data_IF_310654019412
#
_entry.id   IF_310654019412
#
_cell.length_a   1.000
_cell.length_b   1.000
_cell.length_c   1.000
_cell.angle_alpha   90.00
_cell.angle_beta   90.00
_cell.angle_gamma   90.00
#
_symmetry.space_group_name_H-M   'P 1'
#
loop_
_entity.id
_entity.type
_entity.pdbx_description
1 polymer ?
#
# COMPACT_ATOMS: atom_id res chain seq x y z
N UNK A 1 -7.47 -25.20 -11.93
CA UNK A 1 -7.44 -23.72 -11.67
C UNK A 1 -7.42 -22.99 -12.74
N UNK A 2 -8.51 -21.66 -12.09
CA UNK A 2 -8.84 -20.67 -12.89
C UNK A 2 -8.06 -19.65 -12.69
N UNK A 3 -7.94 -18.70 -13.23
CA UNK A 3 -7.25 -17.31 -13.38
C UNK A 3 -8.17 -16.10 -13.48
N UNK A 4 -8.03 -15.18 -12.46
CA UNK A 4 -9.13 -14.05 -12.77
C UNK A 4 -8.11 -12.42 -12.43
N UNK A 5 -8.14 -11.72 -13.34
CA UNK A 5 -6.86 -10.51 -13.54
C UNK A 5 -8.15 -9.73 -13.11
N UNK A 6 -7.99 -8.75 -11.57
CA UNK A 6 -7.93 -7.52 -11.22
C UNK A 6 -7.43 -6.56 -11.27
N UNK A 7 -8.04 -5.28 -11.62
CA UNK A 7 -7.27 -3.98 -11.54
C UNK A 7 -8.06 -3.02 -10.68
N UNK A 8 -7.41 -2.61 -10.02
CA UNK A 8 -7.38 -0.88 -8.63
C UNK A 8 -8.54 -0.31 -9.67
N UNK A 9 -9.48 0.04 -8.84
CA UNK A 9 -10.35 1.05 -9.44
C UNK A 9 -10.05 2.69 -8.68
N UNK A 10 -8.88 3.56 -9.82
CA UNK A 10 -8.20 3.99 -9.02
C UNK A 10 -9.13 5.56 -8.85
N UNK A 11 -10.70 5.98 -9.62
CA UNK A 11 -11.46 6.54 -9.49
C UNK A 11 -12.09 6.47 -8.39
N UNK A 12 -12.57 5.24 -8.09
CA UNK A 12 -12.98 4.32 -6.58
C UNK A 12 -12.76 5.00 -5.03
N UNK A 13 -11.59 4.38 -5.26
CA UNK A 13 -9.76 4.36 -4.96
C UNK A 13 -10.11 6.04 -4.17
N UNK A 14 -9.76 6.75 -5.24
CA UNK A 14 -9.60 8.59 -4.55
C UNK A 14 -10.97 8.72 -4.19
N UNK A 15 -12.03 8.40 -4.33
CA UNK A 15 -13.28 8.77 -4.10
C UNK A 15 -13.54 8.66 -2.68
N UNK A 16 -12.97 6.97 -2.46
CA UNK A 16 -13.00 6.95 -0.91
C UNK A 16 -11.82 7.31 0.18
N UNK A 17 -11.00 7.44 -0.19
CA UNK A 17 -9.82 8.19 0.31
C UNK A 17 -10.25 9.81 0.27
N UNK A 18 -10.83 10.70 -0.88
CA UNK A 18 -11.10 11.86 -0.05
C UNK A 18 -12.81 11.87 0.90
N UNK A 19 -13.47 10.85 1.11
CA UNK A 19 -14.79 10.33 2.01
C UNK A 19 -13.51 10.34 3.34
N UNK A 20 -12.94 9.44 3.62
CA UNK A 20 -11.93 9.56 5.12
C UNK A 20 -11.08 10.34 5.36
N UNK A 21 -10.24 11.27 4.30
CA UNK A 21 -9.69 12.13 4.87
C UNK A 21 -10.09 13.72 5.41
N UNK A 22 -12.06 13.71 5.27
CA UNK A 22 -12.71 14.53 5.13
C UNK A 22 -12.77 14.27 7.00
N UNK A 23 -13.12 13.05 7.73
CA UNK A 23 -13.23 13.18 8.85
C UNK A 23 -12.08 13.51 9.92
N UNK A 24 -10.94 12.36 8.75
CA UNK A 24 -9.55 12.61 9.72
C UNK A 24 -8.95 14.06 9.93
N UNK A 25 -9.56 15.32 8.47
CA UNK A 25 -8.91 16.94 9.11
C UNK A 25 -9.48 17.31 10.21
N UNK A 26 -11.20 16.98 9.94
CA UNK A 26 -12.05 17.51 11.33
C UNK A 26 -11.55 16.55 13.07
N UNK A 27 -11.20 15.90 13.03
CA UNK A 27 -11.01 15.08 14.12
C UNK A 27 -9.09 15.53 14.72
N UNK A 28 -8.36 16.04 13.78
CA UNK A 28 -7.07 17.06 13.66
C UNK A 28 -7.18 18.13 14.48
N UNK A 29 -8.54 19.06 13.49
CA UNK A 29 -8.87 20.41 14.51
C UNK A 29 -9.54 20.24 15.85
N UNK A 30 -10.48 19.33 15.87
CA UNK A 30 -10.74 18.92 17.24
C UNK A 30 -9.68 18.65 17.96
N UNK A 31 -9.12 18.28 17.97
CA UNK A 31 -7.54 17.89 19.19
C UNK A 31 -6.71 18.91 19.24
N UNK A 32 -6.67 19.89 18.41
CA UNK A 32 -5.98 20.84 18.53
C UNK A 32 -4.64 21.02 18.08
N UNK A 33 -4.52 19.65 17.33
CA UNK A 33 -2.65 18.99 16.90
C UNK A 33 -2.59 19.52 15.28
N UNK A 34 -3.66 20.28 14.31
CA UNK A 34 -3.45 21.25 13.30
C UNK A 34 -1.90 21.92 13.20
N UNK A 35 -1.41 22.53 14.36
CA UNK A 35 -0.20 23.08 14.30
C UNK A 35 0.86 22.59 13.81
N UNK A 36 0.80 21.59 14.33
CA UNK A 36 2.10 20.40 14.14
C UNK A 36 2.32 20.03 12.32
N UNK A 37 1.26 20.20 11.80
CA UNK A 37 0.78 20.25 9.79
C UNK A 37 1.86 20.92 9.32
N UNK A 38 3.18 21.51 9.83
CA UNK A 38 4.08 22.31 8.99
C UNK A 38 4.81 21.59 7.77
N UNK A 39 6.01 22.42 7.31
CA UNK A 39 6.81 21.62 6.25
C UNK A 39 7.63 20.18 6.77
N UNK A 40 7.85 20.20 7.58
CA UNK A 40 8.48 19.01 8.24
C UNK A 40 7.83 18.19 8.60
N UNK A 41 6.61 17.77 8.58
CA UNK A 41 6.03 17.11 9.09
C UNK A 41 5.21 16.38 7.59
N UNK A 42 5.14 17.02 6.61
CA UNK A 42 5.14 16.25 4.82
C UNK A 42 6.23 15.84 4.58
N UNK A 43 7.87 16.45 4.89
CA UNK A 43 9.15 15.88 4.98
C UNK A 43 8.62 14.33 5.37
N UNK A 44 8.49 14.48 6.36
CA UNK A 44 8.61 13.28 7.27
C UNK A 44 7.49 12.22 6.84
N UNK A 45 6.62 12.61 6.45
CA UNK A 45 5.38 11.68 6.19
C UNK A 45 5.49 11.23 4.99
N UNK A 46 6.21 11.56 3.94
CA UNK A 46 6.90 11.26 2.73
C UNK A 46 7.73 9.89 2.98
N UNK A 47 8.51 9.90 4.32
CA UNK A 47 9.15 8.75 4.38
C UNK A 47 8.40 7.37 5.20
N UNK A 48 7.61 8.30 5.95
CA UNK A 48 6.43 7.35 6.49
C UNK A 48 5.93 6.41 5.17
N UNK A 49 5.79 7.18 4.31
CA UNK A 49 4.87 6.03 3.15
C UNK A 49 6.04 5.19 2.61
N UNK A 50 6.88 5.74 2.44
CA UNK A 50 8.28 4.59 2.07
C UNK A 50 8.33 4.08 3.22
N UNK A 51 8.29 3.68 4.67
CA UNK A 51 8.19 2.92 5.68
C UNK A 51 6.86 1.86 5.88
N UNK A 52 5.81 2.61 5.14
CA UNK A 52 4.73 1.76 4.46
C UNK A 52 4.96 0.44 3.58
N UNK A 53 5.44 0.69 2.74
CA UNK A 53 5.52 0.07 1.16
C UNK A 53 6.60 -1.52 2.03
N UNK A 54 7.73 -0.85 2.62
CA UNK A 54 8.70 -1.49 3.44
C UNK A 54 8.04 -2.53 4.09
N UNK A 55 6.97 -2.25 4.93
CA UNK A 55 6.29 -3.34 5.76
C UNK A 55 5.59 -4.30 5.33
N UNK A 56 4.66 -3.84 3.92
CA UNK A 56 4.53 -4.86 2.91
C UNK A 56 5.29 -6.09 2.66
N UNK A 57 6.34 -5.72 2.10
CA UNK A 57 7.49 -6.82 1.87
C UNK A 57 7.94 -7.27 3.46
N UNK A 58 8.01 -7.18 4.15
CA UNK A 58 8.25 -7.86 5.70
C UNK A 58 6.98 -8.70 5.82
N UNK A 59 5.80 -8.08 5.28
CA UNK A 59 4.61 -9.23 5.94
C UNK A 59 4.85 -10.28 4.54
N UNK A 60 5.01 -10.20 3.49
CA UNK A 60 5.51 -10.76 2.21
C UNK A 60 6.50 -11.97 2.74
N UNK A 61 7.76 -11.44 3.25
CA UNK A 61 9.04 -12.03 3.62
C UNK A 61 8.45 -13.20 4.95
N UNK A 62 7.55 -12.82 5.66
CA UNK A 62 7.50 -13.50 6.89
C UNK A 62 6.36 -14.41 6.39
N UNK A 63 5.59 -14.01 5.04
CA UNK A 63 4.44 -15.47 4.96
C UNK A 63 5.51 -16.31 3.47
N UNK A 64 6.60 -16.46 3.62
CA UNK A 64 7.44 -17.35 3.18
C UNK A 64 7.66 -17.02 1.70
N UNK A 65 7.57 -15.70 1.24
CA UNK A 65 8.22 -15.33 -0.30
C UNK A 65 9.67 -15.07 0.13
N UNK A 66 10.49 -15.38 -0.85
CA UNK A 66 11.47 -14.92 -1.22
C UNK A 66 11.88 -13.59 -1.17
N UNK A 67 12.94 -12.74 -0.30
CA UNK A 67 13.41 -11.46 -1.20
C UNK A 67 13.29 -11.11 -2.24
N UNK A 68 14.12 -11.57 -3.43
CA UNK A 68 14.52 -11.59 -4.36
C UNK A 68 13.42 -11.23 -5.01
N UNK A 69 11.93 -12.14 -4.81
CA UNK A 69 11.33 -11.64 -5.29
C UNK A 69 10.07 -10.87 -5.00
N UNK A 70 10.36 -9.75 -3.94
CA UNK A 70 9.88 -8.67 -3.75
C UNK A 70 10.20 -7.19 -4.18
N UNK A 71 9.29 -6.36 -4.80
CA UNK A 71 9.60 -5.57 -5.58
C UNK A 71 9.09 -4.52 -5.01
N UNK A 72 10.03 -2.93 -5.01
CA UNK A 72 9.41 -1.45 -4.42
C UNK A 72 9.58 -0.77 -5.69
N UNK A 73 8.85 0.18 -6.20
CA UNK A 73 8.62 0.86 -6.72
C UNK A 73 7.99 1.67 -6.27
N UNK A 74 7.69 2.65 -7.68
CA UNK A 74 6.66 4.43 -7.64
C UNK A 74 6.30 4.72 -9.12
N UNK A 75 5.38 4.47 -8.73
CA UNK A 75 4.06 4.95 -10.54
C UNK A 75 3.94 6.29 -10.13
N UNK A 76 4.85 7.47 -10.56
CA UNK A 76 4.82 8.96 -9.98
C UNK A 76 3.59 9.48 -11.20
N UNK A 77 3.25 8.78 -12.22
CA UNK A 77 2.05 9.36 -12.82
C UNK A 77 0.70 8.96 -12.68
N UNK A 78 0.72 7.73 -11.32
CA UNK A 78 -0.10 8.18 -10.60
C UNK A 78 -0.64 8.55 -8.86
N UNK A 79 1.20 8.71 -8.74
CA UNK A 79 1.53 9.27 -7.35
C UNK A 79 1.30 8.07 -6.24
N UNK A 80 1.69 6.94 -6.81
CA UNK A 80 1.78 5.49 -5.96
C UNK A 80 3.27 4.75 -5.61
N UNK A 81 3.22 4.80 -4.44
CA UNK A 81 4.56 3.73 -3.71
C UNK A 81 3.37 2.76 -4.27
N UNK A 82 4.26 1.40 -4.37
CA UNK A 82 3.98 0.56 -4.38
C UNK A 82 4.83 -0.71 -4.18
N UNK A 83 4.65 -2.04 -3.26
CA UNK A 83 5.51 -3.17 -3.02
C UNK A 83 4.76 -4.04 -4.07
N UNK A 84 5.22 -5.14 -4.52
CA UNK A 84 5.15 -5.83 -5.46
C UNK A 84 5.36 -7.51 -5.04
N UNK A 85 5.05 -8.31 -5.27
CA UNK A 85 5.35 -9.94 -4.83
C UNK A 85 4.91 -10.74 -5.79
N UNK A 86 6.39 -11.06 -6.76
CA UNK A 86 6.18 -11.80 -7.85
C UNK A 86 6.18 -13.43 -7.97
N UNK A 87 6.14 -13.60 -6.50
CA UNK A 87 6.20 -15.47 -6.07
C UNK A 87 4.75 -15.50 -5.70
N UNK A 88 3.95 -16.94 -6.22
CA UNK A 88 2.44 -16.66 -5.90
C UNK A 88 2.28 -17.10 -4.37
N UNK A 89 1.60 -16.31 -3.54
CA UNK A 89 1.26 -16.09 -2.17
C UNK A 89 0.09 -16.85 -1.99
N UNK A 90 -0.34 -17.07 -0.97
CA UNK A 90 -1.40 -17.81 -0.33
C UNK A 90 -2.00 -17.00 0.42
N UNK A 91 -3.85 -16.53 0.09
CA UNK A 91 -4.52 -16.10 0.81
C UNK A 91 -3.96 -15.58 2.30
N UNK A 92 -3.47 -16.62 3.16
CA UNK A 92 -3.12 -15.82 4.38
C UNK A 92 -2.07 -14.93 4.55
N UNK A 93 -0.93 -15.39 3.56
CA UNK A 93 0.06 -14.69 3.41
C UNK A 93 -0.28 -12.75 2.98
N UNK A 94 -0.99 -12.80 1.75
CA UNK A 94 -1.61 -11.47 1.51
C UNK A 94 -1.92 -10.40 2.30
N UNK A 95 -3.23 -11.64 3.00
CA UNK A 95 -4.04 -10.73 4.21
C UNK A 95 -2.80 -10.46 4.98
N UNK A 96 -1.64 -11.01 5.88
CA UNK A 96 -0.91 -10.45 6.49
C UNK A 96 -0.24 -9.35 6.01
N UNK A 97 0.29 -9.33 5.11
CA UNK A 97 1.12 -8.35 4.24
C UNK A 97 0.07 -7.12 4.47
N UNK A 98 -0.81 -7.08 3.62
CA UNK A 98 -1.77 -5.93 3.23
C UNK A 98 -1.98 -5.20 5.17
N UNK A 99 -2.71 -5.96 6.42
CA UNK A 99 -2.89 -5.53 7.64
C UNK A 99 -1.34 -5.18 7.90
N UNK A 100 -0.29 -5.47 8.09
CA UNK A 100 0.89 -5.04 8.28
C UNK A 100 1.18 -3.83 8.61
N UNK A 101 0.98 -2.67 7.37
CA UNK A 101 1.61 -1.17 8.10
C UNK A 101 0.41 -0.61 8.67
N UNK A 102 -0.88 -1.12 8.64
CA UNK A 102 -2.23 -0.53 9.36
C UNK A 102 -1.75 -0.93 10.74
N UNK A 103 -1.68 -2.22 11.38
CA UNK A 103 -1.32 -2.22 12.40
C UNK A 103 0.03 -1.65 12.86
N UNK A 104 1.31 -1.72 12.36
CA UNK A 104 2.59 -1.50 13.11
C UNK A 104 2.89 0.25 13.32
N UNK A 105 2.53 0.65 11.92
CA UNK A 105 2.85 2.09 11.87
C UNK A 105 1.37 3.27 12.11
N UNK A 106 0.09 2.49 11.78
CA UNK A 106 -0.80 2.75 12.14
C UNK A 106 -1.23 3.07 13.55
N UNK A 107 -1.82 1.31 13.81
CA UNK A 107 -2.44 1.54 14.81
C UNK A 107 -1.81 1.94 16.43
N UNK A 108 -0.68 1.12 16.31
CA UNK A 108 0.36 0.98 17.56
C UNK A 108 1.45 2.14 17.39
N UNK A 109 2.09 2.75 16.61
CA UNK A 109 2.32 4.09 16.96
C UNK A 109 1.37 5.42 17.23
N UNK A 110 0.16 4.72 16.68
CA UNK A 110 -1.15 5.86 17.15
C UNK A 110 -1.04 5.84 18.85
N UNK A 111 -0.73 5.01 19.59
CA UNK A 111 -0.96 4.84 20.80
C UNK A 111 0.41 5.32 21.71
N UNK A 112 1.57 4.50 20.81
CA UNK A 112 2.77 5.08 21.29
C UNK A 112 2.96 6.72 21.46
N UNK A 113 2.36 7.33 20.37
CA UNK A 113 1.99 9.06 20.19
C UNK A 113 1.43 9.65 20.92
N UNK A 114 -0.22 8.78 21.52
CA UNK A 114 -0.96 9.57 22.35
C UNK A 114 -0.17 9.60 23.98
N UNK A 115 0.97 8.19 24.10
CA UNK A 115 1.25 7.84 25.62
C UNK A 115 2.63 8.53 25.67
N UNK A 116 3.27 9.37 25.03
CA UNK A 116 4.57 10.11 24.56
C UNK A 116 4.03 11.53 24.32
N UNK A 117 2.64 12.00 24.30
CA UNK A 117 2.68 12.82 24.20
C UNK A 117 3.08 13.90 22.85
N UNK A 118 3.70 12.62 21.64
CA UNK A 118 4.40 13.23 20.37
C UNK A 118 3.48 12.90 19.34
N UNK A 119 2.97 14.52 19.11
CA UNK A 119 1.65 14.74 18.45
C UNK A 119 2.00 14.67 16.76
N UNK A 120 3.13 14.89 16.79
CA UNK A 120 3.72 14.34 15.18
C UNK A 120 3.62 12.88 14.70
N UNK A 121 3.76 12.00 15.89
CA UNK A 121 3.79 10.98 15.89
C UNK A 121 2.27 10.18 15.66
N UNK A 122 1.54 10.90 16.68
CA UNK A 122 0.24 10.65 16.41
C UNK A 122 -0.50 11.17 14.64
N UNK A 123 -0.12 12.48 14.01
CA UNK A 123 -0.43 13.03 12.92
C UNK A 123 0.12 11.88 11.55
N UNK A 124 1.66 11.31 11.88
CA UNK A 124 1.84 10.50 10.94
C UNK A 124 1.12 8.74 10.94
N UNK A 125 0.48 8.66 12.67
CA UNK A 125 -0.57 7.57 12.29
C UNK A 125 -1.53 7.55 11.81
N UNK A 126 -2.52 8.78 11.90
CA UNK A 126 -3.49 8.91 11.36
C UNK A 126 -3.76 9.17 10.08
N UNK A 127 -2.72 10.19 9.09
CA UNK A 127 -2.69 9.47 8.18
C UNK A 127 -1.98 8.42 7.18
N UNK A 128 -1.00 7.16 8.26
CA UNK A 128 -1.09 6.13 7.39
C UNK A 128 -2.12 5.95 7.44
N UNK A 129 -3.42 5.31 8.68
CA UNK A 129 -4.67 4.73 8.77
C UNK A 129 -5.38 5.11 7.86
N UNK A 130 -5.18 6.27 7.13
CA UNK A 130 -6.37 6.88 5.97
C UNK A 130 -5.57 6.33 4.90
N UNK A 131 -4.43 6.43 4.64
CA UNK A 131 -3.46 5.69 3.48
C UNK A 131 -3.59 4.38 3.66
N UNK A 132 -4.15 3.54 4.51
CA UNK A 132 -4.18 2.19 4.36
C UNK A 132 -5.76 1.84 3.54
N UNK A 133 -6.25 2.87 3.42
CA UNK A 133 -7.97 2.45 2.70
C UNK A 133 -7.70 1.50 1.19
N UNK A 134 -6.68 1.83 0.20
CA UNK A 134 -6.46 0.61 -0.91
C UNK A 134 -6.13 -1.08 0.01
N UNK A 135 -5.38 -0.63 1.26
CA UNK A 135 -4.97 -2.34 1.70
C UNK A 135 -6.37 -3.17 2.26
N UNK A 136 -7.31 -2.23 3.25
CA UNK A 136 -8.36 -2.10 3.58
C UNK A 136 -9.20 -3.09 2.59
N UNK A 137 -9.47 -2.26 1.44
CA UNK A 137 -10.49 -2.35 0.31
C UNK A 137 -9.92 -4.22 0.05
N UNK A 138 -8.69 -4.02 -0.29
CA UNK A 138 -7.89 -5.37 -0.50
C UNK A 138 -8.39 -7.06 0.29
N UNK A 139 -8.27 -6.02 1.52
CA UNK A 139 -8.26 -7.12 2.74
C UNK A 139 -9.65 -7.45 3.24
N UNK A 140 -10.58 -6.73 2.67
CA UNK A 140 -12.24 -6.68 2.86
C UNK A 140 -12.79 -7.58 2.28
N UNK A 141 -12.09 -7.73 0.53
CA UNK A 141 -12.94 -8.45 -0.50
C UNK A 141 -11.93 -9.48 -0.44
N UNK A 142 -10.84 -9.60 -0.07
CA UNK A 142 -9.75 -11.38 0.19
C UNK A 142 -10.42 -12.39 1.13
N UNK A 143 -11.15 -11.41 2.46
CA UNK A 143 -11.72 -12.26 3.63
C UNK A 143 -12.78 -12.82 3.06
N UNK A 144 -13.89 -12.59 2.26
CA UNK A 144 -14.74 -13.07 1.59
C UNK A 144 -14.59 -14.08 0.38
N UNK A 145 -13.38 -14.28 -0.40
CA UNK A 145 -12.98 -15.28 -1.32
C UNK A 145 -12.95 -16.34 -0.38
N UNK A 146 -13.41 -17.71 -1.05
CA UNK A 146 -12.88 -18.93 -1.03
C UNK A 146 -11.17 -18.89 -1.46
N UNK A 147 -10.54 -19.95 -1.00
CA UNK A 147 -9.63 -20.41 -1.17
C UNK A 147 -8.65 -19.52 -2.29
N UNK A 148 -7.52 -18.98 -2.36
CA UNK A 148 -6.50 -18.45 -3.43
C UNK A 148 -5.46 -18.22 -3.57
N UNK A 149 -4.53 -18.55 -4.70
CA UNK A 149 -3.16 -17.49 -4.67
C UNK A 149 -3.14 -16.42 -5.68
N UNK A 150 -2.78 -15.57 -4.74
CA UNK A 150 -2.36 -14.38 -5.03
C UNK A 150 -1.15 -13.81 -5.89
N UNK A 151 -0.76 -13.41 -6.79
CA UNK A 151 0.28 -12.74 -7.50
C UNK A 151 0.06 -11.10 -8.08
N UNK A 152 1.26 -10.20 -7.94
CA UNK A 152 1.18 -9.50 -8.63
C UNK A 152 1.21 -9.28 -9.81
N UNK A 153 0.97 -8.24 -10.90
CA UNK A 153 1.37 -7.87 -12.21
C UNK A 153 1.84 -6.06 -12.17
N UNK A 154 3.03 -6.66 -13.61
CA UNK A 154 4.02 -5.16 -13.62
C UNK A 154 3.21 -3.67 -14.16
N UNK A 155 1.78 -3.74 -13.53
CA UNK A 155 1.12 -2.89 -14.26
C UNK A 155 0.97 -1.75 -13.11
N UNK A 156 1.32 -1.89 -11.80
CA UNK A 156 0.94 -1.25 -10.67
C UNK A 156 -0.16 -1.62 -9.77
N UNK A 157 -1.06 -1.61 -10.43
CA UNK A 157 -2.46 -1.65 -10.06
C UNK A 157 -3.20 -3.11 -10.06
N UNK A 158 -2.55 -3.60 -11.05
CA UNK A 158 -3.11 -5.11 -11.34
C UNK A 158 -3.11 -6.30 -10.13
N UNK A 159 -3.78 -7.20 -10.33
CA UNK A 159 -3.26 -8.81 -9.93
C UNK A 159 -3.88 -10.09 -10.13
N UNK A 160 -3.13 -11.14 -9.86
CA UNK A 160 -4.16 -12.37 -10.20
C UNK A 160 -4.34 -13.21 -9.19
N UNK A 161 -5.22 -13.52 -9.01
CA UNK A 161 -5.99 -14.50 -8.20
C UNK A 161 -6.72 -15.67 -8.40
N UNK A 162 -5.52 -16.72 -8.39
CA UNK A 162 -5.67 -17.84 -8.98
C UNK A 162 -6.30 -19.20 -8.05
N UNK A 163 -7.54 -20.09 -8.30
CA UNK A 163 -8.13 -20.24 -7.33
C UNK A 163 -8.97 -22.04 -8.20
N UNK A 164 -9.41 -22.87 -7.78
CA UNK A 164 -9.91 -23.96 -8.18
C UNK A 164 -11.55 -23.46 -7.97
N UNK A 165 -11.92 -22.61 -7.28
CA UNK A 165 -13.21 -21.93 -7.13
C UNK A 165 -13.73 -21.44 -8.37
N UNK A 166 -14.94 -20.77 -8.56
CA UNK A 166 -15.11 -19.71 -9.71
C UNK A 166 -15.33 -18.30 -9.00
N UNK A 167 -14.69 -17.52 -9.30
CA UNK A 167 -14.85 -15.91 -8.53
C UNK A 167 -15.12 -14.91 -9.54
N UNK A 168 -15.98 -15.13 -10.31
CA UNK A 168 -16.78 -14.46 -11.64
C UNK A 168 -17.87 -13.51 -10.55
N UNK A 169 -18.53 -14.37 -9.49
CA UNK A 169 -19.68 -14.14 -8.59
C UNK A 169 -19.34 -12.86 -7.89
N UNK A 170 -17.70 -12.79 -7.10
CA UNK A 170 -17.66 -12.05 -6.42
C UNK A 170 -17.25 -10.55 -6.39
N UNK A 171 -18.25 -9.42 -6.02
CA UNK A 171 -17.68 -8.45 -6.07
C UNK A 171 -16.64 -7.64 -5.53
N UNK A 172 -15.22 -7.33 -5.62
CA UNK A 172 -14.68 -7.03 -4.87
C UNK A 172 -14.83 -5.87 -4.30
N UNK A 173 -14.29 -4.72 -3.70
CA UNK A 173 -14.18 -3.45 -3.51
C UNK A 173 -13.20 -2.47 -3.99
N UNK A 174 -13.51 -1.33 -4.87
CA UNK A 174 -12.85 -0.40 -5.46
C UNK A 174 -12.12 -1.32 -6.53
N UNK A 175 -12.44 -2.63 -7.46
CA UNK A 175 -11.46 -3.44 -8.00
C UNK A 175 -12.71 -3.64 -8.85
N UNK A 176 -12.13 -3.66 -10.09
CA UNK A 176 -12.99 -4.24 -12.02
C UNK A 176 -12.31 -5.76 -12.18
N UNK A 177 -13.32 -6.41 -12.53
CA UNK A 177 -13.01 -7.72 -13.53
C UNK A 177 -11.98 -7.52 -14.77
N UNK A 178 -11.09 -7.73 -14.90
CA UNK A 178 -10.65 -7.12 -16.25
C UNK A 178 -10.75 -8.65 -17.24
N UNK A 179 -10.21 -9.96 -16.46
CA UNK A 179 -10.59 -11.01 -17.65
C UNK A 179 -10.16 -11.97 -16.48
N UNK A 180 -10.71 -13.14 -17.33
CA UNK A 180 -10.49 -14.73 -16.84
C UNK A 180 -10.13 -15.27 -18.21
N UNK A 181 -9.18 -16.24 -18.22
CA UNK A 181 -8.70 -16.61 -19.08
C UNK A 181 -7.57 -17.75 -18.77
N UNK A 182 -6.61 -18.07 -19.81
CA UNK A 182 -5.57 -19.07 -19.33
C UNK A 182 -4.66 -18.21 -18.97
N UNK A 183 -3.10 -18.63 -17.88
CA UNK A 183 -2.50 -18.37 -17.88
C UNK A 183 -1.31 -17.65 -18.70
N UNK A 184 -0.97 -18.32 -20.28
CA UNK A 184 0.13 -17.84 -21.09
C UNK A 184 -0.29 -16.20 -21.24
N UNK A 185 -2.01 -16.07 -21.36
CA UNK A 185 -2.66 -14.83 -22.28
C UNK A 185 -2.28 -14.06 -21.10
N UNK A 186 -2.24 -14.21 -19.69
CA UNK A 186 -2.66 -13.26 -18.32
C UNK A 186 -0.48 -12.49 -18.02
N UNK A 187 -0.01 -13.28 -18.37
CA UNK A 187 1.53 -13.62 -18.10
C UNK A 187 2.15 -12.82 -19.32
N UNK A 188 1.68 -13.06 -20.48
CA UNK A 188 2.79 -12.98 -21.70
C UNK A 188 2.90 -11.13 -22.21
N UNK A 189 2.01 -10.59 -21.61
CA UNK A 189 1.57 -9.12 -22.27
C UNK A 189 2.51 -8.10 -21.46
N UNK A 190 3.68 -7.69 -22.18
CA UNK A 190 4.53 -6.33 -21.57
C UNK A 190 4.76 -6.09 -21.02
N UNK A 191 5.84 -7.71 -19.98
CA UNK A 191 6.60 -6.46 -18.92
C UNK A 191 7.65 -5.46 -19.59
N UNK A 192 6.95 -4.45 -19.29
CA UNK A 192 7.68 -3.13 -19.32
C UNK A 192 8.47 -2.76 -18.08
N UNK A 193 9.29 -3.43 -17.75
CA UNK A 193 10.59 -3.49 -16.71
C UNK A 193 10.58 -2.00 -16.37
N UNK A 194 9.54 -1.74 -15.27
CA UNK A 194 9.93 -0.26 -14.41
C UNK A 194 11.45 -0.28 -14.04
N UNK A 195 12.19 0.61 -14.98
CA UNK A 195 13.25 0.70 -14.20
C UNK A 195 12.99 1.74 -12.89
N UNK A 196 13.21 1.31 -11.99
CA UNK A 196 13.53 2.72 -10.85
C UNK A 196 14.35 3.58 -11.76
N UNK A 197 13.87 4.89 -12.26
CA UNK A 197 14.75 6.07 -12.66
C UNK A 197 15.54 5.97 -11.74
N UNK A 198 17.19 6.23 -12.29
CA UNK A 198 18.34 6.83 -11.26
C UNK A 198 16.71 8.19 -10.74
N UNK A 199 16.12 8.63 -11.02
CA UNK A 199 15.69 10.06 -10.52
C UNK A 199 14.98 9.89 -9.58
N UNK A 200 14.50 8.70 -9.60
CA UNK A 200 13.86 8.46 -8.05
C UNK A 200 14.98 8.03 -6.50
N UNK A 201 15.94 6.86 -7.40
CA UNK A 201 16.85 7.73 -6.29
C UNK A 201 17.50 8.49 -5.93
N UNK A 202 18.29 9.76 -6.86
CA UNK A 202 18.18 10.87 -6.41
C UNK A 202 17.58 11.71 -5.80
N UNK A 203 16.57 12.02 -6.20
CA UNK A 203 15.42 12.38 -5.47
C UNK A 203 15.54 11.64 -4.15
N UNK A 204 15.42 10.57 -3.93
CA UNK A 204 15.45 10.00 -2.52
C UNK A 204 16.35 10.52 -1.76
N UNK A 205 17.69 10.26 -2.63
CA UNK A 205 18.95 10.88 -1.58
C UNK A 205 18.89 12.33 -1.08
N UNK A 206 18.23 13.04 -1.81
CA UNK A 206 18.30 14.37 -1.74
C UNK A 206 17.85 15.07 -0.75
N UNK A 207 15.96 14.09 -0.70
CA UNK A 207 15.35 14.56 0.44
C UNK A 207 15.69 13.74 1.75
N UNK A 208 16.64 12.88 1.74
CA UNK A 208 17.31 12.59 2.90
C UNK A 208 18.61 13.11 3.71
N UNK A 209 19.28 13.91 2.61
CA UNK A 209 20.33 14.67 3.04
C UNK A 209 19.49 16.01 3.45
N UNK A 210 17.95 16.83 2.99
CA UNK A 210 17.61 17.71 3.40
C UNK A 210 17.42 17.30 5.11
N UNK A 211 16.81 16.24 5.27
CA UNK A 211 16.53 15.53 6.39
C UNK A 211 17.21 15.70 7.55
N UNK A 212 18.41 15.45 6.82
CA UNK A 212 19.89 15.30 7.74
C UNK A 212 20.05 16.63 8.14
N UNK A 213 19.91 17.57 7.28
CA UNK A 213 20.43 18.91 7.70
C UNK A 213 19.37 19.58 8.67
N UNK A 214 18.15 19.39 8.90
CA UNK A 214 16.90 19.78 9.52
C UNK A 214 17.01 19.58 10.99
N UNK A 215 17.57 18.72 10.89
CA UNK A 215 18.11 17.68 12.13
C UNK A 215 18.81 17.87 13.05
N UNK A 216 19.93 18.44 12.23
CA UNK A 216 21.09 19.23 13.02
C UNK A 216 21.37 20.69 12.99
N UNK A 217 20.40 21.39 12.41
CA UNK A 217 20.19 22.82 12.55
C UNK A 217 19.03 23.31 13.37
#
# INVERSE_FOLDING_TARGET
MKYFRYSMNMKKLNFLCILFFIPLFILIYFMGISKYMNFNFFVIYFFWMFLHELLHGIGFYLSGVSFNSIIYGACLEKGIFYCMCKERIDKKGIIISLLFPFFFIGVFTFFIGLVFENYILVLLSLFNIVGCVGDLCMFFSFVRLPDFKYVDLDDCTGFVLISDSDLSNYKLFCMDNVSCGNPDDLVSNNFKKINISKFSYIFFMVMLILLIIEFFV
#
